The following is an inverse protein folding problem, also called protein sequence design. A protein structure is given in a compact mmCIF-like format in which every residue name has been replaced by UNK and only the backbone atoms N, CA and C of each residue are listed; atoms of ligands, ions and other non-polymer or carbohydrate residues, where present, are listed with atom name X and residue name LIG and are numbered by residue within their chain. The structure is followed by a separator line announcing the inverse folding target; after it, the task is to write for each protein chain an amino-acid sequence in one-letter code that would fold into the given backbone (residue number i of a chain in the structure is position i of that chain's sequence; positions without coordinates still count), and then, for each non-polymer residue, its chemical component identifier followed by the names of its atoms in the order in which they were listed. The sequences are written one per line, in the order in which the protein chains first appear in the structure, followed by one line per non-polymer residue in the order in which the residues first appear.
data_IF_140084171070
#
_entry.id   IF_140084171070
#
_cell.length_a   1.000
_cell.length_b   1.000
_cell.length_c   1.000
_cell.angle_alpha   90.00
_cell.angle_beta   90.00
_cell.angle_gamma   90.00
#
_symmetry.space_group_name_H-M   'P 1'
#
loop_
_entity.id
_entity.type
_entity.pdbx_description
1 polymer ?
#
# COMPACT_ATOMS: atom_id res chain seq x y z
N UNK A 1 36.32 34.24 -50.26
CA UNK A 1 37.25 32.28 -50.22
C UNK A 1 36.55 32.34 -48.95
N UNK A 2 35.11 31.40 -48.70
CA UNK A 2 35.59 30.55 -47.56
C UNK A 2 35.88 29.00 -47.14
N UNK A 3 36.64 29.70 -46.43
CA UNK A 3 37.59 28.36 -46.11
C UNK A 3 36.72 26.88 -45.30
N UNK A 4 36.19 26.01 -46.26
CA UNK A 4 35.63 24.95 -45.41
C UNK A 4 36.55 24.22 -44.44
N UNK A 5 35.97 24.07 -43.03
CA UNK A 5 36.91 23.64 -42.29
C UNK A 5 36.51 21.89 -42.95
N UNK A 6 37.73 20.89 -43.13
CA UNK A 6 37.71 19.74 -43.14
C UNK A 6 37.56 19.28 -42.02
N UNK A 7 35.77 18.48 -41.49
CA UNK A 7 35.03 17.65 -40.76
C UNK A 7 35.72 16.51 -40.51
N UNK A 8 36.46 16.46 -39.39
CA UNK A 8 36.79 14.83 -39.44
C UNK A 8 36.05 13.57 -38.98
N UNK A 9 35.80 12.41 -39.82
CA UNK A 9 34.23 11.51 -39.02
C UNK A 9 35.26 10.74 -38.37
N UNK A 10 33.95 9.91 -37.79
CA UNK A 10 34.04 8.82 -36.35
C UNK A 10 34.88 7.33 -37.38
N UNK A 11 35.58 7.07 -36.81
CA UNK A 11 35.93 5.65 -37.14
C UNK A 11 34.99 4.31 -36.81
N UNK A 12 35.18 3.58 -37.48
CA UNK A 12 34.22 2.60 -37.22
C UNK A 12 34.63 1.61 -35.89
N UNK A 13 35.69 1.51 -35.08
CA UNK A 13 36.52 1.35 -34.30
C UNK A 13 35.68 1.64 -33.07
N UNK A 14 35.85 3.31 -32.93
CA UNK A 14 34.90 4.44 -32.48
C UNK A 14 33.48 4.12 -31.84
N UNK A 15 33.16 3.54 -33.02
CA UNK A 15 31.55 3.16 -32.37
C UNK A 15 31.21 2.47 -31.92
N UNK A 16 32.35 1.00 -31.87
CA UNK A 16 32.49 -0.23 -31.66
C UNK A 16 32.28 -0.36 -30.47
N UNK A 17 33.70 0.24 -30.04
CA UNK A 17 33.67 0.64 -28.41
C UNK A 17 32.88 1.13 -27.88
N UNK A 18 31.82 2.30 -27.86
CA UNK A 18 30.70 2.80 -27.50
C UNK A 18 29.73 1.93 -27.10
N UNK A 19 29.27 1.31 -28.02
CA UNK A 19 27.93 0.23 -28.06
C UNK A 19 28.47 -0.73 -27.19
N UNK A 20 29.84 -1.25 -27.05
CA UNK A 20 30.14 -2.17 -26.27
C UNK A 20 29.92 -1.66 -25.24
N UNK A 21 30.25 -0.96 -24.64
CA UNK A 21 30.30 -0.22 -23.02
C UNK A 21 29.08 0.38 -22.70
N UNK A 22 28.53 0.80 -23.44
CA UNK A 22 26.75 1.00 -23.54
C UNK A 22 25.45 -0.24 -23.35
N UNK A 23 26.36 -1.15 -23.71
CA UNK A 23 25.49 -2.90 -23.54
C UNK A 23 25.78 -3.47 -22.64
N UNK A 24 27.24 -3.15 -21.55
CA UNK A 24 27.69 -3.38 -20.68
C UNK A 24 27.22 -2.47 -19.31
N UNK A 25 26.95 -1.18 -19.67
CA UNK A 25 26.21 -0.70 -18.58
C UNK A 25 24.80 -0.71 -18.86
N UNK A 26 24.30 -0.73 -19.63
CA UNK A 26 22.42 -1.07 -19.71
C UNK A 26 22.36 -2.60 -18.95
N UNK A 27 23.13 -3.45 -19.45
CA UNK A 27 23.07 -4.89 -18.42
C UNK A 27 22.80 -4.70 -16.91
N UNK A 28 23.80 -4.05 -16.57
CA UNK A 28 24.20 -3.43 -15.26
C UNK A 28 22.73 -2.99 -14.36
N UNK A 29 22.50 -1.82 -15.21
CA UNK A 29 21.30 -1.19 -14.77
C UNK A 29 20.00 -1.82 -14.49
N UNK A 30 19.27 -2.87 -15.68
CA UNK A 30 18.42 -3.40 -15.79
C UNK A 30 18.50 -4.47 -14.23
N UNK A 31 19.48 -5.01 -13.73
CA UNK A 31 19.49 -5.83 -13.00
C UNK A 31 19.27 -5.25 -11.99
N UNK A 32 19.29 -3.90 -11.07
CA UNK A 32 19.64 -3.23 -10.29
C UNK A 32 18.02 -2.50 -10.21
N UNK A 33 17.19 -2.36 -11.28
CA UNK A 33 16.02 -1.66 -11.48
C UNK A 33 14.74 -2.18 -10.76
N UNK A 34 15.27 -3.52 -11.18
CA UNK A 34 13.78 -4.02 -10.81
C UNK A 34 13.69 -4.19 -8.83
N UNK A 35 15.06 -4.63 -8.19
CA UNK A 35 15.08 -4.61 -6.88
C UNK A 35 14.85 -2.85 -6.21
N UNK A 36 15.15 -2.07 -6.93
CA UNK A 36 14.88 -0.90 -6.79
C UNK A 36 13.27 -0.53 -6.39
N UNK A 37 12.74 -0.93 -7.56
CA UNK A 37 11.21 -1.11 -7.95
C UNK A 37 10.44 -1.96 -6.70
N UNK A 38 10.81 -2.63 -6.29
CA UNK A 38 10.12 -3.84 -5.39
C UNK A 38 10.06 -2.67 -3.64
N UNK A 39 11.37 -2.47 -3.48
CA UNK A 39 12.02 -1.66 -2.43
C UNK A 39 11.24 -0.10 -2.65
N UNK A 40 10.44 0.34 -3.08
CA UNK A 40 10.06 1.74 -3.15
C UNK A 40 8.55 1.37 -2.99
N UNK A 41 7.50 -0.12 -3.63
CA UNK A 41 6.81 -0.51 -3.25
C UNK A 41 6.40 -1.12 -1.93
N UNK A 42 7.43 -1.42 -1.59
CA UNK A 42 7.01 -2.01 -0.05
C UNK A 42 7.56 -0.78 0.87
N UNK A 43 8.06 0.63 0.75
CA UNK A 43 7.97 1.46 1.26
C UNK A 43 6.96 2.21 1.35
N UNK A 44 6.13 2.47 -0.32
CA UNK A 44 4.84 2.79 0.14
C UNK A 44 3.78 2.08 1.11
N UNK A 45 3.59 0.41 0.67
CA UNK A 45 2.80 0.05 1.51
C UNK A 45 2.81 0.03 3.09
N UNK A 46 4.08 0.22 3.80
CA UNK A 46 4.50 0.32 4.73
C UNK A 46 4.24 1.72 5.53
N UNK A 47 4.15 2.99 4.60
CA UNK A 47 3.68 4.18 4.37
C UNK A 47 1.91 3.92 4.79
N UNK A 48 1.33 3.19 3.40
CA UNK A 48 -0.27 3.82 3.14
C UNK A 48 -0.68 2.96 5.15
N UNK A 49 0.34 1.69 5.48
CA UNK A 49 -0.25 0.86 6.59
C UNK A 49 -0.24 1.51 7.97
N UNK A 50 1.02 2.64 7.56
CA UNK A 50 1.24 3.45 9.01
C UNK A 50 0.08 4.73 8.86
N UNK A 51 -0.71 4.95 7.57
CA UNK A 51 -1.19 6.27 7.71
C UNK A 51 -3.13 5.73 8.29
N UNK A 52 -3.12 4.31 7.21
CA UNK A 52 -4.50 3.47 8.06
C UNK A 52 -4.37 3.39 9.52
N UNK A 53 -3.58 2.69 10.29
CA UNK A 53 -3.46 3.02 11.25
C UNK A 53 -3.07 3.90 12.68
N UNK A 54 -2.75 4.83 11.80
CA UNK A 54 -3.25 6.35 12.42
C UNK A 54 -4.41 7.39 12.57
N UNK A 55 -5.47 6.55 11.39
CA UNK A 55 -6.35 7.21 11.34
C UNK A 55 -7.52 6.17 12.00
N UNK A 56 -7.43 4.48 12.08
CA UNK A 56 -7.86 3.73 12.87
C UNK A 56 -7.54 3.91 14.60
N UNK A 57 -6.69 4.25 15.06
CA UNK A 57 -6.07 5.07 16.31
C UNK A 57 -6.99 6.06 16.57
N UNK A 58 -7.44 7.04 15.54
CA UNK A 58 -7.77 8.36 15.67
C UNK A 58 -9.60 8.15 15.71
N UNK A 59 -9.86 7.60 14.93
CA UNK A 59 -11.29 6.65 14.92
C UNK A 59 -11.43 5.98 15.93
N UNK A 60 -10.50 5.46 17.00
CA UNK A 60 -11.16 4.91 18.20
C UNK A 60 -10.99 5.55 19.78
N UNK A 61 -10.14 7.13 19.25
CA UNK A 61 -9.90 7.52 20.51
C UNK A 61 -11.53 8.55 20.29
N UNK A 62 -12.34 8.69 19.23
CA UNK A 62 -13.50 9.63 19.05
C UNK A 62 -14.56 9.08 19.49
N UNK A 63 -14.76 7.44 19.48
CA UNK A 63 -15.97 6.60 18.99
C UNK A 63 -15.82 5.66 19.96
N UNK A 64 -14.68 4.94 20.61
CA UNK A 64 -14.35 3.78 21.39
C UNK A 64 -14.48 2.48 20.67
N UNK A 65 -14.03 2.10 19.48
CA UNK A 65 -14.31 1.01 19.02
C UNK A 65 -13.74 1.53 17.13
N UNK A 66 -13.48 -0.01 16.61
CA UNK A 66 -12.91 0.28 15.53
C UNK A 66 -13.71 0.15 14.21
N UNK A 67 -13.92 0.82 12.89
CA UNK A 67 -14.40 0.05 11.93
C UNK A 67 -14.57 -1.47 11.01
N UNK A 68 -15.13 -1.95 10.93
CA UNK A 68 -14.92 -3.27 10.54
C UNK A 68 -14.20 -3.25 9.28
N UNK A 69 -13.83 -4.40 8.33
CA UNK A 69 -13.16 -4.56 6.94
C UNK A 69 -14.40 -3.78 5.94
N UNK A 70 -15.74 -4.14 6.41
CA UNK A 70 -16.80 -4.21 5.20
C UNK A 70 -16.46 -2.05 4.97
N UNK A 71 -16.01 -1.69 6.34
CA UNK A 71 -16.02 -0.17 6.32
C UNK A 71 -15.04 0.79 5.58
N UNK A 72 -14.13 -0.38 5.46
CA UNK A 72 -12.73 -0.18 4.58
C UNK A 72 -12.74 -0.31 3.16
N UNK A 73 -13.72 -1.50 2.87
CA UNK A 73 -13.54 -1.74 1.62
C UNK A 73 -14.41 -1.07 0.69
N UNK A 74 -14.70 0.37 0.68
CA UNK A 74 -15.27 1.12 0.07
C UNK A 74 -16.47 0.64 -0.53
N UNK A 75 -16.74 -0.49 -0.40
CA UNK A 75 -17.91 -0.89 -1.51
C UNK A 75 -19.45 -0.97 -1.16
N UNK A 76 -19.59 -0.59 0.57
CA UNK A 76 -20.50 -0.62 0.81
C UNK A 76 -21.09 1.14 0.75
N UNK A 77 -22.30 1.39 0.95
CA UNK A 77 -23.34 2.13 0.46
C UNK A 77 -22.93 3.67 1.51
N UNK A 78 -22.34 4.27 1.20
CA UNK A 78 -21.78 5.72 2.44
C UNK A 78 -20.52 6.00 2.27
N UNK A 79 -19.58 5.71 1.43
CA UNK A 79 -17.97 6.47 1.56
C UNK A 79 -17.66 6.81 3.26
N UNK A 80 -17.69 5.67 4.05
CA UNK A 80 -17.43 5.22 5.81
C UNK A 80 -15.70 6.39 5.71
N UNK A 81 -15.16 5.83 4.46
CA UNK A 81 -13.39 6.48 5.39
C UNK A 81 -13.85 7.57 4.83
N UNK A 82 -14.30 8.39 3.64
CA UNK A 82 -14.02 9.87 3.58
C UNK A 82 -15.29 10.98 4.62
N UNK A 83 -15.90 9.84 5.27
CA UNK A 83 -17.27 10.82 6.08
C UNK A 83 -16.12 10.68 7.47
N UNK A 84 -15.70 9.50 8.24
CA UNK A 84 -15.09 8.99 9.49
C UNK A 84 -13.61 9.09 9.50
N UNK A 85 -13.26 8.74 8.24
CA UNK A 85 -12.08 8.42 8.42
C UNK A 85 -11.00 9.82 7.94
N UNK A 86 -11.51 10.99 8.21
CA UNK A 86 -11.10 12.31 7.52
C UNK A 86 -9.68 12.44 7.27
N UNK A 87 -9.51 12.45 6.10
CA UNK A 87 -7.49 12.91 5.76
C UNK A 87 -6.58 11.81 5.08
N UNK A 88 -7.63 10.91 5.88
CA UNK A 88 -7.15 9.44 4.91
C UNK A 88 -7.25 9.54 3.54
N UNK A 89 -5.98 9.62 2.69
CA UNK A 89 -6.24 9.11 1.22
C UNK A 89 -6.59 7.97 1.15
N UNK A 90 -7.82 8.02 0.05
CA UNK A 90 -8.20 6.31 -0.62
C UNK A 90 -7.44 5.87 -1.26
N UNK A 91 -6.15 6.08 -1.96
CA UNK A 91 -5.41 5.50 -2.63
C UNK A 91 -4.46 4.71 -1.35
N UNK A 92 -4.20 4.99 -0.04
CA UNK A 92 -3.64 4.21 1.09
C UNK A 92 -4.74 3.24 1.26
N UNK A 93 -5.68 2.94 0.72
CA UNK A 93 -6.36 1.56 0.88
C UNK A 93 -6.30 0.43 -0.08
N UNK A 94 -5.27 0.97 -1.32
CA UNK A 94 -5.16 0.17 -2.56
C UNK A 94 -3.66 0.30 -2.58
N UNK A 95 -3.57 -1.24 -2.31
CA UNK A 95 -2.01 -1.83 -2.44
C UNK A 95 -1.54 -0.89 -3.96
N UNK A 96 0.19 -0.74 -4.36
CA UNK A 96 0.42 -0.13 -5.34
C UNK A 96 0.13 -1.39 -6.52
N UNK A 97 -0.08 -2.51 -6.35
CA UNK A 97 -0.22 -3.73 -7.47
C UNK A 97 -2.05 -3.75 -7.30
N UNK A 98 -2.38 -2.92 -6.97
CA UNK A 98 -4.03 -2.91 -7.04
C UNK A 98 -5.00 -3.66 -6.07
N UNK A 99 -4.41 -4.13 -5.14
CA UNK A 99 -5.51 -4.91 -4.01
C UNK A 99 -5.86 -3.91 -3.02
N UNK A 100 -6.92 -4.47 -3.11
CA UNK A 100 -8.00 -3.29 -1.84
C UNK A 100 -7.97 -4.04 -0.70
N UNK A 101 -7.81 -3.26 0.20
CA UNK A 101 -7.79 -3.75 1.55
C UNK A 101 -9.02 -5.43 1.74
N UNK A 102 -8.21 -6.33 2.37
CA UNK A 102 -8.77 -7.82 2.39
C UNK A 102 -8.74 -8.36 3.45
N UNK A 103 -9.63 -9.42 4.19
CA UNK A 103 -9.64 -9.80 5.51
C UNK A 103 -8.67 -10.85 6.09
N UNK A 104 -7.69 -11.00 4.51
CA UNK A 104 -6.33 -11.35 5.32
C UNK A 104 -5.65 -11.19 4.24
N UNK A 105 -4.36 -10.58 4.26
CA UNK A 105 -2.83 -10.98 2.99
C UNK A 105 -2.80 -12.06 2.79
N UNK A 106 -3.32 -12.33 1.56
CA UNK A 106 -2.84 -13.53 1.19
C UNK A 106 -1.66 -13.57 0.12
N UNK A 107 -0.82 -14.01 -0.16
CA UNK A 107 0.83 -13.99 -0.97
C UNK A 107 0.33 -14.87 -1.96
N UNK A 108 -0.96 -14.71 -2.18
CA UNK A 108 -1.56 -15.11 -3.30
C UNK A 108 -1.43 -14.01 -5.00
N UNK A 109 -0.22 -13.71 -5.03
CA UNK A 109 -0.24 -12.90 -6.24
C UNK A 109 -0.66 -11.10 -6.65
N UNK A 110 -1.70 -10.94 -5.37
CA UNK A 110 -2.13 -9.48 -5.21
C UNK A 110 -1.54 -8.85 -3.86
N UNK A 111 -0.66 -8.13 -3.84
CA UNK A 111 0.09 -8.10 -2.51
C UNK A 111 -1.01 -6.89 -1.97
N UNK A 112 -2.34 -7.44 -1.44
CA UNK A 112 -3.48 -6.64 -1.03
C UNK A 112 -3.08 -6.63 1.06
N UNK A 113 -3.74 -5.52 1.09
CA UNK A 113 -3.62 -5.34 2.69
C UNK A 113 -4.50 -6.09 3.29
N UNK A 114 -3.94 -6.69 4.31
CA UNK A 114 -5.02 -7.70 5.31
C UNK A 114 -5.50 -6.70 6.50
N UNK A 115 -6.68 -6.84 6.85
CA UNK A 115 -7.34 -6.02 7.99
C UNK A 115 -8.18 -6.92 8.45
N UNK A 116 -7.99 -7.21 10.20
CA UNK A 116 -9.05 -8.36 10.87
C UNK A 116 -9.30 -7.25 11.81
N UNK A 117 -10.49 -6.92 11.81
CA UNK A 117 -11.09 -6.26 13.16
C UNK A 117 -11.45 -7.62 14.29
N UNK A 118 -11.57 -7.56 15.46
CA UNK A 118 -11.47 -8.12 16.20
C UNK A 118 -11.94 -7.83 17.75
N UNK A 119 -12.89 -8.76 18.39
CA UNK A 119 -12.69 -8.47 19.43
C UNK A 119 -12.00 -9.53 20.63
N UNK A 120 -11.29 -9.01 21.27
CA UNK A 120 -10.55 -10.29 22.02
C UNK A 120 -11.04 -10.81 23.32
N UNK A 121 -12.24 -10.22 24.09
CA UNK A 121 -13.36 -10.55 25.23
C UNK A 121 -14.17 -11.35 24.64
N UNK A 122 -14.99 -10.94 23.37
CA UNK A 122 -16.59 -11.79 22.72
C UNK A 122 -15.97 -11.80 21.69
N UNK A 123 -15.40 -12.75 20.48
CA UNK A 123 -15.29 -12.82 19.54
C UNK A 123 -16.45 -12.85 18.77
N UNK A 124 -17.89 -12.87 18.69
CA UNK A 124 -18.89 -13.23 18.53
C UNK A 124 -19.28 -11.55 18.09
N UNK A 125 -18.88 -10.77 18.67
CA UNK A 125 -19.73 -9.39 18.37
C UNK A 125 -19.09 -8.62 17.35
N UNK A 126 -18.08 -9.18 16.62
CA UNK A 126 -17.26 -8.09 15.99
C UNK A 126 -17.25 -9.06 14.75
N UNK A 127 -17.78 -8.44 13.85
CA UNK A 127 -17.97 -8.70 12.06
C UNK A 127 -17.35 -8.11 10.93
N UNK A 128 -16.13 -8.81 11.02
CA UNK A 128 -15.51 -8.00 9.14
C UNK A 128 -16.43 -8.61 7.94
N UNK A 129 -17.44 -8.88 8.08
CA UNK A 129 -18.24 -8.88 6.95
C UNK A 129 -19.23 -7.41 7.04
N UNK A 130 -19.87 -7.11 8.25
CA UNK A 130 -21.23 -6.24 8.21
C UNK A 130 -20.37 -5.09 8.50
N UNK A 131 -20.73 -3.53 7.55
CA UNK A 131 -20.83 -2.50 7.92
C UNK A 131 -20.68 -2.07 9.18
N UNK A 132 -20.47 -1.29 9.99
CA UNK A 132 -21.05 -0.46 10.75
C UNK A 132 -21.79 0.56 10.67
N UNK A 133 -22.95 0.31 11.76
CA UNK A 133 -24.92 1.09 11.89
C UNK A 133 -24.66 2.63 11.54
N UNK A 134 -24.69 3.10 11.16
CA UNK A 134 -24.59 4.94 10.99
C UNK A 134 -26.01 5.48 11.36
N UNK A 135 -26.31 5.96 12.41
CA UNK A 135 -27.99 6.17 13.01
C UNK A 135 -27.14 7.79 13.35
N UNK A 136 -28.15 8.75 12.64
CA UNK A 136 -28.24 10.01 12.95
C UNK A 136 -26.98 10.70 12.29
N UNK A 137 -26.21 10.04 11.71
CA UNK A 137 -24.63 10.34 11.16
C UNK A 137 -24.19 10.34 12.39
N UNK A 138 -24.12 9.31 13.40
CA UNK A 138 -22.83 8.73 13.81
C UNK A 138 -22.70 7.33 13.91
N UNK A 139 -21.71 6.81 13.98
CA UNK A 139 -21.37 5.22 13.92
C UNK A 139 -21.60 4.78 15.36
N UNK A 140 -22.25 3.44 15.00
CA UNK A 140 -23.05 2.92 16.16
C UNK A 140 -21.83 1.63 16.27
N UNK A 141 -21.49 1.46 18.14
CA UNK A 141 -20.65 0.35 18.69
C UNK A 141 -20.68 -0.67 17.74
N UNK A 142 -19.68 -1.78 17.07
CA UNK A 142 -19.83 -2.66 16.54
C UNK A 142 -19.17 -4.15 17.15
N UNK A 143 -18.52 -3.52 18.59
CA UNK A 143 -18.19 -4.91 19.39
C UNK A 143 -16.56 -4.79 19.31
N UNK A 144 -16.24 -4.23 17.84
CA UNK A 144 -14.80 -4.66 17.65
C UNK A 144 -13.95 -3.61 18.31
N UNK A 145 -12.97 -3.98 19.08
CA UNK A 145 -12.14 -3.20 20.15
C UNK A 145 -10.71 -3.47 20.35
N UNK A 146 -10.20 -4.71 18.78
CA UNK A 146 -9.14 -4.16 18.32
C UNK A 146 -8.96 -4.85 17.08
N UNK A 147 -7.37 -4.61 16.57
CA UNK A 147 -7.30 -5.02 15.20
C UNK A 147 -6.43 -4.95 14.57
N UNK A 148 -5.81 -5.59 13.72
CA UNK A 148 -4.51 -6.15 12.91
C UNK A 148 -4.86 -6.15 11.86
N UNK A 149 -3.73 -5.29 11.18
CA UNK A 149 -3.14 -4.60 9.70
C UNK A 149 -1.84 -5.28 9.47
N UNK A 150 -1.87 -5.72 8.25
CA UNK A 150 -1.10 -6.29 7.64
C UNK A 150 -0.57 -5.99 5.79
N UNK A 151 0.83 -5.50 5.41
CA UNK A 151 1.36 -5.44 4.24
C UNK A 151 2.04 -6.71 3.82
N UNK A 152 1.79 -7.34 3.27
CA UNK A 152 3.03 -8.42 2.44
C UNK A 152 4.09 -7.12 1.29
N UNK A 153 5.22 -8.00 1.82
CA UNK A 153 6.41 -6.80 1.85
C UNK A 153 7.17 -8.14 -0.06
N UNK A 154 7.41 -7.23 -0.81
CA UNK A 154 8.17 -8.12 -1.88
C UNK A 154 9.30 -8.49 -1.66
N UNK A 155 9.92 -7.34 -0.89
CA UNK A 155 11.39 -7.99 -0.86
C UNK A 155 12.18 -8.44 0.82
N UNK A 156 10.89 -8.65 1.23
CA UNK A 156 11.20 -9.55 2.89
C UNK A 156 10.23 -10.61 2.64
N UNK A 157 10.16 -11.93 3.48
CA UNK A 157 9.30 -12.90 3.37
C UNK A 157 8.83 -12.81 4.79
N UNK A 158 8.96 -11.47 5.83
CA UNK A 158 7.92 -11.38 7.12
C UNK A 158 6.98 -10.06 6.17
N UNK A 159 5.76 -9.98 7.09
CA UNK A 159 5.51 -8.94 6.42
C UNK A 159 5.03 -8.15 7.44
N UNK A 160 4.68 -6.78 7.01
CA UNK A 160 4.68 -5.60 7.91
C UNK A 160 3.31 -5.77 8.76
N UNK A 161 3.57 -5.15 10.03
CA UNK A 161 2.49 -5.70 10.52
C UNK A 161 2.17 -4.87 12.12
N UNK A 162 0.66 -4.10 11.79
CA UNK A 162 0.48 -3.03 12.58
C UNK A 162 -0.55 -3.82 13.77
N UNK A 163 -1.06 -3.76 14.91
CA UNK A 163 -2.12 -3.94 15.70
C UNK A 163 -2.29 -2.52 16.43
N UNK A 164 -3.86 -2.82 17.02
CA UNK A 164 -4.29 -1.74 17.41
C UNK A 164 -3.52 -1.90 19.22
N UNK A 165 -3.38 -0.29 19.39
CA UNK A 165 -3.14 0.06 21.15
C UNK A 165 -3.65 -0.57 22.44
N UNK A 166 -4.92 -1.02 21.69
CA UNK A 166 -5.63 -1.46 23.16
C UNK A 166 -5.68 -2.66 22.98
#
# INVERSE_FOLDING_TARGET
MISLKKQKGFTIVELLIVIIIIGILATLVLVTYSGVQAKARDSKRQTDVNAIDSHLEAFFAQYGFYPTLADLDQTGAGNFTATFLKGLDPAALTSPDGGLVAGTATNSGTWAYGFVAANPTTPLSCSNTTATTITGGVPQPNGCSAFTLTADLESSSTPYVKNSLT
#
